data_IF_792802664827
#
_entry.id   IF_792802664827
#
_cell.length_a   1.000
_cell.length_b   1.000
_cell.length_c   1.000
_cell.angle_alpha   90.00
_cell.angle_beta   90.00
_cell.angle_gamma   90.00
#
_symmetry.space_group_name_H-M   'P 1'
#
loop_
_entity.id
_entity.type
_entity.pdbx_description
1 polymer ?
#
# COMPACT_ATOMS: atom_id res chain seq x y z
N UNK A 1 -12.70 24.14 0.20
CA UNK A 1 -12.42 23.17 1.11
C UNK A 1 -12.44 21.62 0.49
N UNK A 2 -11.27 21.14 0.97
CA UNK A 2 -10.78 19.83 0.36
C UNK A 2 -11.24 18.82 1.89
N UNK A 3 -12.44 18.52 1.69
CA UNK A 3 -12.84 16.96 2.18
C UNK A 3 -12.60 15.89 1.41
N UNK A 4 -11.15 15.72 1.65
CA UNK A 4 -10.62 14.13 0.19
C UNK A 4 -11.22 12.70 0.97
N UNK A 5 -12.47 12.55 0.46
CA UNK A 5 -12.81 11.31 1.06
C UNK A 5 -12.42 9.65 0.62
N UNK A 6 -11.72 9.23 2.17
CA UNK A 6 -10.84 8.68 1.72
C UNK A 6 -11.40 7.07 1.16
N UNK A 7 -10.75 6.16 0.21
CA UNK A 7 -11.21 5.59 -0.31
C UNK A 7 -10.41 3.95 0.30
N UNK A 8 -11.06 3.22 0.79
CA UNK A 8 -10.96 1.51 0.91
C UNK A 8 -11.41 0.94 0.43
N UNK A 9 -9.97 -0.12 0.51
CA UNK A 9 -10.38 -1.24 -0.02
C UNK A 9 -9.61 -2.03 -1.81
N UNK A 10 -8.44 -1.87 -1.97
CA UNK A 10 -8.04 -3.30 -3.03
C UNK A 10 -7.86 -3.80 -2.66
N UNK A 11 -8.46 -5.25 -3.45
CA UNK A 11 -8.62 -6.84 -3.06
C UNK A 11 -7.22 -7.75 -3.97
N UNK A 12 -5.93 -7.76 -2.81
CA UNK A 12 -5.07 -8.54 -3.50
C UNK A 12 -5.24 -9.92 -3.04
N UNK A 13 -5.11 -10.80 -3.77
CA UNK A 13 -5.02 -12.60 -3.99
C UNK A 13 -3.95 -12.75 -3.15
N UNK A 14 -4.18 -14.03 -1.92
CA UNK A 14 -3.25 -14.44 -0.99
C UNK A 14 -1.62 -14.48 -1.73
N UNK A 15 -0.43 -13.99 -1.08
CA UNK A 15 0.46 -14.34 -0.31
C UNK A 15 1.01 -13.46 0.94
N UNK A 16 1.92 -13.64 2.00
CA UNK A 16 1.82 -13.49 3.06
C UNK A 16 3.20 -12.01 2.64
N UNK A 17 2.36 -10.99 4.05
CA UNK A 17 3.10 -9.75 4.10
C UNK A 17 3.77 -10.18 5.41
N UNK A 18 5.37 -10.20 5.74
CA UNK A 18 6.14 -10.87 6.75
C UNK A 18 5.60 -10.01 7.93
N UNK A 19 5.47 -10.26 8.86
CA UNK A 19 5.23 -10.09 10.10
C UNK A 19 5.99 -10.80 11.33
N UNK A 20 7.04 -10.12 11.72
CA UNK A 20 7.65 -10.49 13.58
C UNK A 20 8.74 -9.32 13.28
N UNK A 21 9.14 -8.70 14.32
CA UNK A 21 8.79 -8.44 16.06
C UNK A 21 8.55 -7.06 16.44
N UNK A 22 7.49 -7.54 17.86
CA UNK A 22 7.58 -6.61 19.16
C UNK A 22 8.50 -5.42 19.53
N UNK A 23 7.91 -4.84 19.70
CA UNK A 23 7.46 -3.87 20.86
C UNK A 23 6.26 -2.70 20.87
N UNK A 24 5.85 -3.00 22.45
CA UNK A 24 4.43 -2.93 22.71
C UNK A 24 4.83 -1.85 23.62
N UNK A 25 4.72 -0.35 23.02
CA UNK A 25 4.48 0.93 24.47
C UNK A 25 3.56 2.33 23.68
N UNK A 26 2.92 2.19 22.57
CA UNK A 26 1.96 3.12 22.85
C UNK A 26 0.08 2.72 22.27
N UNK A 27 -0.30 2.61 23.48
CA UNK A 27 -2.00 2.08 23.11
C UNK A 27 -2.42 3.97 22.55
N UNK A 28 -3.00 3.87 21.50
CA UNK A 28 -3.65 5.25 21.12
C UNK A 28 -5.09 4.67 21.09
N UNK A 29 -5.28 5.40 21.72
CA UNK A 29 -7.25 5.37 22.32
C UNK A 29 -7.84 5.47 21.53
N UNK A 30 -8.65 4.44 20.74
CA UNK A 30 -9.16 4.33 19.16
C UNK A 30 -10.53 5.18 20.15
N UNK A 31 -11.25 6.04 19.65
CA UNK A 31 -12.33 6.72 19.87
C UNK A 31 -14.02 5.98 19.47
N UNK A 32 -14.63 5.88 20.49
CA UNK A 32 -15.39 4.50 20.70
C UNK A 32 -16.36 4.50 19.35
N UNK A 33 -16.71 5.59 18.70
CA UNK A 33 -17.61 5.07 17.40
C UNK A 33 -16.77 4.44 16.23
N UNK A 34 -15.56 4.82 16.52
CA UNK A 34 -14.66 4.02 15.22
C UNK A 34 -14.81 2.25 15.65
N UNK A 35 -14.44 2.14 17.17
CA UNK A 35 -14.44 0.65 17.13
C UNK A 35 -15.94 0.07 16.96
N UNK A 36 -17.28 0.70 16.82
CA UNK A 36 -18.40 0.36 16.45
C UNK A 36 -18.18 0.64 14.76
N UNK A 37 -17.52 0.46 13.77
CA UNK A 37 -17.71 0.46 12.79
C UNK A 37 -17.22 -0.51 12.00
N UNK A 38 -18.01 -0.82 11.66
CA UNK A 38 -18.26 -2.02 10.22
C UNK A 38 -17.36 -3.25 9.83
N UNK A 39 -16.30 -2.09 9.19
CA UNK A 39 -15.17 -1.97 8.91
C UNK A 39 -13.75 -1.89 10.00
N UNK A 40 -14.42 -1.80 10.99
CA UNK A 40 -13.12 -1.63 12.28
C UNK A 40 -12.41 -3.25 12.57
N UNK A 41 -12.68 -3.83 11.92
CA UNK A 41 -12.47 -5.75 12.14
C UNK A 41 -11.08 -6.06 10.92
N UNK A 42 -11.56 -4.62 9.90
CA UNK A 42 -10.05 -4.81 8.55
C UNK A 42 -9.11 -4.14 8.85
N UNK A 43 -8.98 -3.11 10.14
CA UNK A 43 -7.66 -2.39 10.22
C UNK A 43 -7.06 -2.77 11.38
N UNK A 44 -7.52 -3.30 12.39
CA UNK A 44 -6.78 -3.67 14.09
C UNK A 44 -6.23 -5.24 13.91
N UNK A 45 -5.52 -5.35 13.22
CA UNK A 45 -4.37 -6.60 13.01
C UNK A 45 -3.33 -6.42 14.50
N UNK A 46 -3.64 -6.68 15.38
CA UNK A 46 -2.50 -7.08 16.34
C UNK A 46 -0.93 -6.70 16.34
N UNK A 47 -0.47 -6.96 14.86
CA UNK A 47 1.00 -6.80 14.43
C UNK A 47 0.89 -5.97 13.00
N UNK A 48 0.21 -4.75 12.82
CA UNK A 48 0.35 -3.72 12.31
C UNK A 48 1.18 -2.57 12.65
N UNK A 49 2.02 -1.73 11.95
CA UNK A 49 2.22 -0.29 11.76
C UNK A 49 3.81 -0.25 12.99
N UNK A 50 4.50 -1.25 13.16
CA UNK A 50 5.56 -1.65 13.45
C UNK A 50 6.86 -1.06 12.96
N UNK A 51 7.22 0.16 13.72
CA UNK A 51 8.39 0.62 13.04
C UNK A 51 9.26 1.91 14.37
N UNK A 52 10.18 2.19 14.31
CA UNK A 52 11.07 2.66 15.09
C UNK A 52 10.77 4.07 14.33
N UNK A 53 9.92 4.62 15.07
CA UNK A 53 9.64 6.12 14.91
C UNK A 53 10.79 6.95 15.34
N UNK A 54 11.42 8.34 14.51
CA UNK A 54 12.13 8.63 15.32
C UNK A 54 11.30 10.29 14.58
N UNK A 55 11.36 11.64 15.17
CA UNK A 55 10.90 12.81 14.62
C UNK A 55 11.63 12.97 12.88
N UNK A 56 11.19 13.40 11.87
CA UNK A 56 11.91 13.15 10.78
C UNK A 56 11.83 15.13 10.49
N UNK A 57 13.12 15.22 10.41
CA UNK A 57 13.44 16.59 10.34
C UNK A 57 14.26 16.72 9.23
N UNK A 58 14.17 17.46 7.98
CA UNK A 58 14.61 17.49 7.01
C UNK A 58 14.80 16.43 6.05
N UNK A 59 14.33 14.96 6.08
CA UNK A 59 14.24 13.94 5.75
C UNK A 59 15.50 13.46 5.15
N UNK A 60 15.35 12.25 4.93
CA UNK A 60 16.34 11.45 4.48
C UNK A 60 15.56 10.17 3.49
N UNK A 61 16.56 9.72 2.73
CA UNK A 61 15.86 8.63 2.25
C UNK A 61 15.37 7.08 3.46
N UNK A 62 14.63 6.58 3.10
CA UNK A 62 14.40 5.56 3.85
C UNK A 62 15.14 4.08 3.93
N UNK A 63 15.24 3.69 5.07
CA UNK A 63 16.14 2.66 5.29
C UNK A 63 14.89 1.53 4.09
N UNK A 64 15.85 0.53 4.06
CA UNK A 64 15.81 -0.98 3.13
C UNK A 64 14.39 -1.31 3.96
N UNK A 65 13.29 -1.49 3.73
CA UNK A 65 12.22 -2.19 5.03
C UNK A 65 11.81 -1.25 5.65
N UNK A 66 11.60 -0.16 5.80
CA UNK A 66 11.93 0.93 6.84
C UNK A 66 10.19 0.97 7.32
N UNK A 67 9.67 1.16 6.03
CA UNK A 67 8.19 1.37 5.99
C UNK A 67 7.22 0.66 4.84
N UNK A 68 7.05 -0.74 5.41
CA UNK A 68 6.46 -2.04 4.84
C UNK A 68 5.32 -2.05 3.86
N UNK A 69 4.55 -1.25 4.49
CA UNK A 69 2.84 -0.60 3.98
C UNK A 69 3.08 0.10 3.14
N UNK A 70 4.00 0.79 2.38
CA UNK A 70 4.02 1.80 1.57
C UNK A 70 3.97 0.85 0.26
N UNK A 71 2.78 1.48 -0.58
CA UNK A 71 1.93 0.68 -1.93
C UNK A 71 2.49 2.02 -2.84
N UNK A 72 2.76 1.64 -4.40
CA UNK A 72 2.46 2.24 -5.19
C UNK A 72 1.19 2.01 -6.02
N UNK A 73 0.69 2.60 -6.47
CA UNK A 73 -0.70 2.63 -7.31
C UNK A 73 0.25 2.95 -8.88
N UNK A 74 -0.17 1.22 -9.63
CA UNK A 74 0.38 1.26 -10.98
C UNK A 74 -0.63 1.46 -12.21
N UNK A 75 -0.27 1.63 -13.29
CA UNK A 75 -1.37 1.40 -14.13
C UNK A 75 -0.51 0.84 -15.31
N UNK A 76 -0.83 -0.06 -16.17
CA UNK A 76 -0.12 -0.46 -17.25
C UNK A 76 -0.10 0.15 -18.95
N UNK A 77 1.06 0.28 -19.51
CA UNK A 77 1.01 0.76 -20.61
C UNK A 77 0.63 -0.63 -21.63
N UNK A 78 0.15 -0.77 -21.99
CA UNK A 78 -0.56 -1.83 -22.75
C UNK A 78 0.02 -1.93 -24.07
N UNK A 79 0.78 -2.75 -24.90
CA UNK A 79 1.49 -2.79 -26.13
C UNK A 79 0.09 -3.85 -26.92
N UNK A 80 0.31 -2.83 -28.14
CA UNK A 80 -1.48 -2.81 -28.82
C UNK A 80 -1.76 -4.04 -30.05
N UNK A 81 0.22 -4.95 -29.94
CA UNK A 81 -0.07 -6.12 -30.56
C UNK A 81 0.48 -7.28 -30.24
N UNK A 82 0.51 -7.12 -28.47
CA UNK A 82 0.68 -8.21 -27.64
C UNK A 82 -0.64 -8.43 -26.42
N UNK A 83 -1.30 -7.35 -26.20
CA UNK A 83 -2.17 -6.90 -25.31
C UNK A 83 -2.01 -6.92 -24.05
N UNK A 84 -0.71 -6.98 -23.50
CA UNK A 84 0.47 -7.33 -22.14
C UNK A 84 1.03 -5.68 -22.07
N UNK A 85 0.79 -5.17 -20.85
CA UNK A 85 1.61 -4.00 -20.39
C UNK A 85 3.32 -3.95 -20.53
N UNK A 86 3.64 -3.47 -21.61
CA UNK A 86 5.31 -3.27 -22.02
C UNK A 86 5.70 -2.32 -20.66
N UNK A 87 5.00 -1.58 -20.04
CA UNK A 87 5.58 -0.29 -18.96
C UNK A 87 4.45 -0.34 -17.77
N UNK A 88 4.84 -0.29 -16.52
CA UNK A 88 4.11 0.30 -15.69
C UNK A 88 4.54 1.33 -15.26
N UNK A 89 3.45 2.39 -15.15
CA UNK A 89 3.91 3.99 -14.90
C UNK A 89 3.05 4.12 -12.97
N UNK A 90 3.71 4.53 -12.48
CA UNK A 90 3.73 5.24 -10.71
C UNK A 90 2.61 6.45 -11.42
N UNK A 91 1.41 6.12 -10.34
CA UNK A 91 0.29 7.35 -10.39
C UNK A 91 0.20 7.64 -9.11
N UNK A 92 0.22 6.57 -8.30
CA UNK A 92 -0.50 7.23 -6.83
C UNK A 92 0.17 6.68 -5.50
N UNK A 93 0.44 6.75 -4.31
CA UNK A 93 0.64 6.36 -3.08
C UNK A 93 -0.18 5.12 -2.71
N UNK A 94 -0.29 4.19 -2.29
CA UNK A 94 -1.32 3.78 -1.15
C UNK A 94 -0.45 3.06 0.29
N UNK A 95 -1.37 2.49 1.10
CA UNK A 95 -0.88 2.13 2.26
C UNK A 95 -1.93 0.90 2.69
N UNK A 96 -0.83 -0.13 3.13
CA UNK A 96 -1.54 -1.94 3.22
C UNK A 96 -2.27 -1.63 4.39
N UNK A 97 -3.46 -2.03 4.57
CA UNK A 97 -4.37 -2.47 5.68
C UNK A 97 -4.31 -3.94 6.41
N UNK A 98 -4.42 -4.78 5.34
CA UNK A 98 -4.14 -5.94 5.78
C UNK A 98 -3.88 -7.17 4.09
N UNK A 99 -3.48 -7.66 4.62
CA UNK A 99 -3.44 -9.29 3.34
C UNK A 99 -4.23 -8.68 2.16
N UNK A 100 -5.37 -8.41 2.15
CA UNK A 100 -6.16 -8.41 0.91
C UNK A 100 -6.56 -6.98 0.68
N UNK A 101 -6.05 -6.02 1.72
CA UNK A 101 -6.80 -4.09 1.14
C UNK A 101 -5.49 -3.40 1.11
N UNK A 102 -5.55 -2.67 0.37
CA UNK A 102 -4.97 -1.43 0.26
C UNK A 102 -5.92 -0.15 0.42
N UNK A 103 -5.47 0.88 1.07
CA UNK A 103 -6.15 2.36 1.02
C UNK A 103 -5.36 3.30 0.40
N UNK A 104 -5.97 4.32 -0.44
CA UNK A 104 -5.58 5.28 -0.76
C UNK A 104 -6.46 6.65 -1.05
N UNK A 105 -5.91 7.39 -2.23
CA UNK A 105 -7.10 8.26 -2.07
C UNK A 105 -8.22 7.86 -3.54
N UNK A 106 -9.28 8.59 -3.28
CA UNK A 106 -10.10 8.46 -4.46
C UNK A 106 -9.64 9.02 -5.90
N UNK A 107 -9.84 10.03 -6.10
CA UNK A 107 -9.02 10.93 -7.08
C UNK A 107 -7.78 9.97 -7.69
N UNK A 108 -7.06 9.02 -7.21
CA UNK A 108 -5.79 8.14 -7.73
C UNK A 108 -6.96 7.65 -8.95
N UNK A 109 -7.85 7.56 -9.14
CA UNK A 109 -8.96 6.51 -9.82
C UNK A 109 -10.14 7.07 -10.75
N UNK A 110 -9.72 7.51 -11.95
CA UNK A 110 -11.06 8.12 -12.88
C UNK A 110 -12.01 6.94 -12.79
N UNK A 111 -13.03 7.33 -13.40
CA UNK A 111 -14.40 6.36 -13.29
C UNK A 111 -14.33 5.02 -14.60
N UNK A 112 -13.01 5.22 -15.29
CA UNK A 112 -12.68 4.51 -16.40
C UNK A 112 -11.35 3.10 -16.44
N UNK A 113 -10.94 3.79 -15.37
CA UNK A 113 -9.25 3.51 -15.17
C UNK A 113 -9.30 1.78 -14.75
N UNK A 114 -10.53 1.48 -13.74
CA UNK A 114 -9.99 -0.11 -13.18
C UNK A 114 -9.23 -1.22 -13.92
N UNK A 115 -9.44 -1.14 -14.90
CA UNK A 115 -8.80 -2.54 -16.08
C UNK A 115 -7.05 -2.27 -16.18
N UNK A 116 -6.32 -1.51 -16.37
CA UNK A 116 -4.82 -1.30 -16.56
C UNK A 116 -4.43 -1.24 -14.91
N UNK A 117 -5.46 -1.28 -13.91
CA UNK A 117 -4.65 -0.48 -12.59
C UNK A 117 -4.18 -1.82 -12.09
N UNK A 118 -3.20 -1.46 -11.42
CA UNK A 118 -2.45 -3.13 -10.37
C UNK A 118 -1.91 -1.98 -8.92
N UNK A 119 -0.94 -1.99 -8.43
CA UNK A 119 -0.07 -2.40 -7.34
C UNK A 119 0.71 -3.09 -7.19
N UNK A 120 1.85 -2.06 -6.70
CA UNK A 120 3.29 -2.70 -6.66
C UNK A 120 3.47 -2.78 -5.07
N UNK A 121 3.84 -3.77 -4.36
CA UNK A 121 4.25 -3.98 -3.03
C UNK A 121 5.69 -4.43 -2.46
N UNK A 122 6.31 -3.97 -1.22
CA UNK A 122 7.96 -4.05 -1.37
C UNK A 122 8.76 -2.69 -1.95
N UNK A 123 8.24 -2.62 -3.09
CA UNK A 123 9.49 -1.34 -3.12
C UNK A 123 10.08 -0.42 -2.47
N UNK A 124 11.70 -0.75 -2.78
CA UNK A 124 12.08 1.03 -2.46
C UNK A 124 13.09 1.49 -3.46
N UNK A 125 13.54 0.86 -4.51
CA UNK A 125 14.28 1.60 -5.39
C UNK A 125 13.79 1.33 -6.61
N UNK A 126 13.07 2.25 -7.39
CA UNK A 126 12.45 2.15 -8.56
C UNK A 126 13.47 1.76 -9.39
N UNK A 127 14.35 1.50 -9.62
CA UNK A 127 15.07 1.36 -10.81
C UNK A 127 16.25 0.11 -10.49
N UNK A 128 15.91 -0.59 -9.54
CA UNK A 128 16.40 -2.10 -9.44
C UNK A 128 15.95 -3.30 -8.56
N UNK A 129 16.06 -4.36 -9.19
CA UNK A 129 15.36 -5.00 -8.71
C UNK A 129 16.07 -6.45 -8.62
N UNK A 130 16.39 -6.88 -7.42
CA UNK A 130 16.11 -6.72 -6.32
C UNK A 130 16.76 -5.67 -5.42
N UNK A 131 16.45 -5.19 -4.55
CA UNK A 131 16.39 -4.17 -3.51
C UNK A 131 17.79 -4.26 -2.46
N UNK A 132 18.82 -3.93 -2.59
CA UNK A 132 20.09 -4.64 -1.42
C UNK A 132 20.21 -2.94 -0.80
N UNK A 133 20.63 -3.40 0.46
CA UNK A 133 21.61 -2.33 1.08
C UNK A 133 22.54 -3.29 2.29
N UNK A 134 23.47 -2.74 2.21
CA UNK A 134 24.84 -3.27 3.09
C UNK A 134 24.95 -4.60 3.03
N UNK A 135 25.12 -5.11 1.82
CA UNK A 135 24.99 -6.86 1.39
C UNK A 135 23.70 -7.74 1.82
N UNK A 136 22.74 -7.23 2.23
CA UNK A 136 21.06 -7.91 2.13
C UNK A 136 20.24 -7.22 1.42
N UNK A 137 19.54 -8.19 0.47
CA UNK A 137 18.79 -7.80 -0.17
C UNK A 137 16.91 -8.40 0.16
N UNK A 138 16.31 -7.60 -0.23
CA UNK A 138 14.88 -7.33 0.13
C UNK A 138 14.38 -9.13 -0.61
N UNK A 139 13.18 -8.98 -0.50
CA UNK A 139 12.46 -9.64 -1.55
C UNK A 139 11.91 -8.99 -3.12
N UNK A 140 12.23 -9.79 -4.01
CA UNK A 140 11.55 -8.98 -4.92
C UNK A 140 9.91 -8.25 -5.28
N UNK A 141 10.11 -7.11 -5.79
CA UNK A 141 9.05 -6.59 -5.59
C UNK A 141 7.13 -7.13 -6.25
N UNK A 142 6.65 -7.43 -5.64
CA UNK A 142 5.07 -8.16 -5.72
C UNK A 142 3.90 -6.91 -6.78
N UNK A 143 4.04 -7.52 -7.72
CA UNK A 143 2.90 -7.14 -8.67
C UNK A 143 1.62 -7.48 -8.33
N UNK A 144 0.33 -6.61 -8.01
CA UNK A 144 -0.69 -7.45 -8.14
C UNK A 144 -1.98 -6.53 -8.58
N UNK A 145 -2.62 -7.11 -9.47
CA UNK A 145 -4.14 -6.74 -9.84
C UNK A 145 -4.93 -6.32 -8.61
N UNK A 146 -5.77 -5.31 -9.22
CA UNK A 146 -6.80 -4.81 -8.63
C UNK A 146 -7.92 -5.73 -8.63
N UNK A 147 -8.53 -6.52 -7.34
CA UNK A 147 -9.82 -7.02 -8.13
C UNK A 147 -11.12 -6.49 -7.97
N UNK A 148 -11.26 -5.78 -6.78
CA UNK A 148 -12.01 -4.33 -6.66
C UNK A 148 -11.75 -3.06 -6.32
N UNK A 149 -12.51 -2.23 -6.38
CA UNK A 149 -12.60 -0.70 -6.22
C UNK A 149 -13.59 -0.18 -5.19
N UNK A 150 -13.47 -0.03 -4.22
CA UNK A 150 -14.86 0.90 -3.47
C UNK A 150 -14.13 1.94 -2.84
N UNK A 151 -15.30 3.05 -3.45
CA UNK A 151 -15.29 4.29 -2.98
C UNK A 151 -16.22 5.06 -1.71
N UNK A 152 -15.51 5.56 -0.82
CA UNK A 152 -16.67 6.46 -0.05
C UNK A 152 -17.74 6.51 -0.52
N UNK A 153 -18.85 6.45 -0.50
CA UNK A 153 -20.10 7.09 -0.43
C UNK A 153 -20.23 8.89 -0.39
N UNK A 154 -20.44 9.84 -1.08
CA UNK A 154 -20.45 11.04 -1.11
C UNK A 154 -21.65 11.42 -0.24
#
# INVERSE_FOLDING_TARGET
>A
MWAAPLLLAVLINRQYVFCEMIDTSTVITVNEGLQTHKSYPLVNDKKCGQVFLNRIVGGKDAQLGQYPWIVQIIIGVMDDDTLLPFLYVYICGGVILNNLYVSTAAHCFSKNDTYLMGVALGEHTTSQDPDCELGVCAPRVQYRSIQKLIRHPD
#
